data_IF_383240791817
#
_entry.id   IF_383240791817
#
_cell.length_a   1.000
_cell.length_b   1.000
_cell.length_c   1.000
_cell.angle_alpha   90.00
_cell.angle_beta   90.00
_cell.angle_gamma   90.00
#
_symmetry.space_group_name_H-M   'P 1'
#
loop_
_entity.id
_entity.type
_entity.pdbx_description
1 polymer ?
#
# COMPACT_ATOMS: atom_id res chain seq x y z
N UNK A 1 65.39 -40.32 12.22
CA UNK A 1 64.07 -41.22 12.24
C UNK A 1 62.43 -40.60 11.86
N UNK A 2 62.17 -40.73 10.59
CA UNK A 2 61.24 -40.13 10.13
C UNK A 2 59.85 -40.29 10.81
N UNK A 3 58.86 -38.52 10.26
CA UNK A 3 57.08 -38.92 10.19
C UNK A 3 56.35 -38.78 10.93
N UNK A 4 55.64 -37.57 11.53
CA UNK A 4 53.81 -37.56 10.87
C UNK A 4 53.73 -36.20 11.35
N UNK A 5 53.14 -35.67 9.96
CA UNK A 5 52.29 -34.82 9.40
C UNK A 5 50.88 -34.27 10.71
N UNK A 6 50.74 -33.64 10.20
CA UNK A 6 49.90 -32.84 8.82
C UNK A 6 49.34 -31.20 9.43
N UNK A 7 49.95 -30.08 8.44
CA UNK A 7 49.91 -28.81 8.06
C UNK A 7 48.26 -28.39 8.57
N UNK A 8 48.37 -26.95 9.28
CA UNK A 8 47.47 -26.23 9.63
C UNK A 8 47.94 -24.63 8.55
N UNK A 9 46.76 -24.97 7.77
CA UNK A 9 46.01 -23.73 6.83
C UNK A 9 47.01 -22.22 6.68
N UNK A 10 47.29 -22.25 5.58
CA UNK A 10 47.62 -20.89 5.17
C UNK A 10 46.57 -20.72 3.39
N UNK A 11 46.66 -19.76 3.24
CA UNK A 11 45.92 -19.14 1.85
C UNK A 11 44.36 -18.79 1.81
N UNK A 12 43.72 -18.13 2.09
CA UNK A 12 43.34 -17.07 0.53
C UNK A 12 42.33 -17.31 -0.36
N UNK A 13 41.59 -16.30 -0.39
CA UNK A 13 41.24 -16.32 -1.53
C UNK A 13 39.78 -14.96 -1.41
N UNK A 14 39.50 -14.33 -2.08
CA UNK A 14 38.08 -13.73 -2.23
C UNK A 14 36.89 -14.44 -2.87
N UNK A 15 36.29 -14.12 -2.75
CA UNK A 15 35.00 -13.92 -4.11
C UNK A 15 33.21 -14.41 -3.65
N UNK A 16 32.50 -13.31 -3.87
CA UNK A 16 31.49 -13.61 -3.43
C UNK A 16 30.72 -14.97 -4.34
N UNK A 17 29.92 -15.26 -3.20
CA UNK A 17 28.62 -16.59 -3.67
C UNK A 17 27.49 -16.61 -3.15
N UNK A 18 26.69 -15.94 -4.39
CA UNK A 18 25.04 -15.46 -4.07
C UNK A 18 23.99 -17.18 -3.70
N UNK A 19 24.08 -17.58 -2.71
CA UNK A 19 23.45 -18.63 -2.66
C UNK A 19 22.38 -18.03 -1.97
N UNK A 20 20.98 -17.80 -3.31
CA UNK A 20 19.88 -18.10 -3.05
C UNK A 20 19.03 -19.23 -3.14
N UNK A 21 18.81 -19.51 -2.02
CA UNK A 21 17.45 -20.70 -1.83
C UNK A 21 16.77 -20.45 -0.81
N UNK A 22 15.71 -19.44 -0.16
CA UNK A 22 14.96 -19.51 0.60
C UNK A 22 13.53 -18.94 -0.25
N UNK A 23 13.06 -19.37 -1.00
CA UNK A 23 11.72 -19.43 -1.93
C UNK A 23 10.84 -19.76 -0.91
N UNK A 24 10.45 -19.53 -0.18
CA UNK A 24 9.05 -19.24 0.81
C UNK A 24 8.30 -19.04 -0.24
N UNK A 25 7.28 -20.22 -0.52
CA UNK A 25 6.05 -19.37 -1.75
C UNK A 25 5.30 -18.74 -1.20
N UNK A 26 5.22 -17.36 -1.46
CA UNK A 26 4.44 -16.57 -0.43
C UNK A 26 2.99 -17.04 -1.15
N UNK A 27 2.11 -17.58 -0.39
CA UNK A 27 0.79 -17.56 -1.10
C UNK A 27 0.11 -16.46 -1.05
N UNK A 28 0.09 -15.57 -2.17
CA UNK A 28 -0.64 -14.46 -2.26
C UNK A 28 -1.95 -14.71 -3.09
N UNK A 29 -2.56 -15.03 -2.02
CA UNK A 29 -4.50 -15.52 -2.42
C UNK A 29 -4.64 -13.70 -2.56
N UNK A 30 -5.36 -13.16 -3.88
CA UNK A 30 -5.23 -12.14 -4.79
C UNK A 30 -6.94 -11.90 -4.80
N UNK A 31 -7.12 -11.86 -3.37
CA UNK A 31 -8.36 -11.11 -2.90
C UNK A 31 -8.85 -11.41 -1.74
N UNK A 32 -7.79 -10.26 -1.27
CA UNK A 32 -8.58 -9.77 0.34
C UNK A 32 -9.82 -9.36 0.07
N UNK A 33 -11.01 -9.93 1.09
CA UNK A 33 -11.97 -8.98 0.82
C UNK A 33 -11.79 -7.73 1.70
N UNK A 34 -13.10 -6.75 0.92
CA UNK A 34 -12.61 -5.31 2.05
C UNK A 34 -12.40 -5.60 3.20
N UNK A 35 -11.91 -4.41 3.85
CA UNK A 35 -11.64 -4.68 4.79
C UNK A 35 -12.49 -3.95 5.34
N UNK A 36 -13.27 -4.12 6.82
CA UNK A 36 -14.50 -3.66 7.16
C UNK A 36 -14.20 -2.30 7.47
N UNK A 37 -13.00 -1.83 7.36
CA UNK A 37 -12.46 0.11 7.50
C UNK A 37 -12.47 0.71 6.07
N UNK A 38 -12.42 -0.24 4.94
CA UNK A 38 -12.28 0.34 3.95
C UNK A 38 -14.12 0.58 3.21
N UNK A 39 -14.79 -0.58 3.79
CA UNK A 39 -15.94 -0.53 3.42
C UNK A 39 -17.09 1.06 4.32
N UNK A 40 -16.43 0.94 5.40
CA UNK A 40 -16.55 2.26 5.97
C UNK A 40 -16.73 3.66 5.10
N UNK A 41 -14.68 3.63 4.73
CA UNK A 41 -14.52 4.63 3.95
C UNK A 41 -15.21 5.16 2.78
N UNK A 42 -15.66 3.87 2.24
CA UNK A 42 -16.19 3.75 0.99
C UNK A 42 -17.78 4.15 1.10
N UNK A 43 -18.60 3.60 2.17
CA UNK A 43 -19.85 3.88 2.32
C UNK A 43 -20.11 5.66 2.66
N UNK A 44 -18.91 6.27 3.26
CA UNK A 44 -19.10 7.77 3.80
C UNK A 44 -19.07 8.58 2.27
N UNK A 45 -18.19 8.49 1.56
CA UNK A 45 -17.75 8.79 0.43
C UNK A 45 -18.89 8.61 -0.93
N UNK A 46 -19.40 7.59 -0.59
CA UNK A 46 -20.43 7.23 -1.37
C UNK A 46 -22.04 8.27 -1.09
N UNK A 47 -22.06 8.30 0.31
CA UNK A 47 -23.65 9.31 0.73
C UNK A 47 -22.90 10.72 0.04
N UNK A 48 -21.84 10.86 0.70
CA UNK A 48 -21.35 12.27 0.32
C UNK A 48 -21.41 12.57 -1.00
N UNK A 49 -20.64 12.20 -2.14
CA UNK A 49 -20.85 12.67 -3.17
C UNK A 49 -21.14 12.12 -4.16
N UNK A 50 -21.94 10.80 -4.07
CA UNK A 50 -22.89 10.11 -4.73
C UNK A 50 -22.19 9.53 -6.09
N UNK A 51 -20.22 8.98 -6.41
CA UNK A 51 -19.50 9.05 -7.02
C UNK A 51 -20.33 7.80 -8.10
N UNK A 52 -19.62 8.04 -8.83
CA UNK A 52 -19.95 6.65 -10.26
C UNK A 52 -19.01 5.83 -10.18
N UNK A 53 -18.05 5.95 -10.06
CA UNK A 53 -16.71 5.44 -9.81
C UNK A 53 -16.36 5.47 -7.90
N UNK A 54 -16.07 4.85 -7.73
CA UNK A 54 -15.33 4.86 -6.12
C UNK A 54 -14.49 3.93 -6.08
N UNK A 55 -12.93 4.07 -5.60
CA UNK A 55 -12.19 2.68 -5.44
C UNK A 55 -11.69 3.29 -4.26
N UNK A 56 -11.82 2.78 -2.85
CA UNK A 56 -10.85 2.85 -1.89
C UNK A 56 -10.05 0.99 -1.64
N UNK A 57 -8.94 1.87 -1.24
CA UNK A 57 -7.62 0.46 -1.56
C UNK A 57 -6.91 1.20 -0.43
N UNK A 58 -6.67 -0.29 0.68
CA UNK A 58 -5.50 -0.35 1.57
C UNK A 58 -4.19 -0.29 1.21
N UNK A 59 -3.48 0.57 1.45
CA UNK A 59 -1.78 0.32 0.20
C UNK A 59 -0.78 0.20 1.53
N UNK A 60 -1.13 0.26 3.05
CA UNK A 60 -0.21 0.51 4.24
C UNK A 60 0.16 -1.76 4.32
N UNK A 61 -0.44 -2.65 3.57
CA UNK A 61 -0.41 -3.75 3.86
C UNK A 61 -1.04 -4.39 4.73
N UNK A 62 -2.42 -4.12 5.06
CA UNK A 62 -2.96 -4.21 6.44
C UNK A 62 -3.10 -3.99 7.56
N UNK A 63 -2.49 -2.50 7.40
CA UNK A 63 -2.06 -2.44 8.88
C UNK A 63 -3.02 -1.24 9.14
N UNK A 64 -4.32 -0.49 8.13
CA UNK A 64 -5.31 0.52 8.01
C UNK A 64 -4.68 1.94 7.86
N UNK A 65 -3.40 2.30 8.05
CA UNK A 65 -2.89 3.48 8.13
C UNK A 65 -2.41 4.26 6.94
N UNK A 66 -2.54 3.76 5.38
CA UNK A 66 -2.66 4.61 4.46
C UNK A 66 -3.37 4.04 3.36
N UNK A 67 -4.00 4.83 2.76
CA UNK A 67 -5.29 4.17 1.89
C UNK A 67 -4.83 4.99 0.34
N UNK A 68 -5.49 4.26 -0.16
CA UNK A 68 -5.46 4.87 -1.95
C UNK A 68 -6.78 5.43 -2.31
N UNK A 69 -7.58 6.28 -2.23
CA UNK A 69 -8.99 6.43 -2.68
C UNK A 69 -8.93 7.34 -4.30
N UNK A 70 -9.55 6.30 -5.20
CA UNK A 70 -9.90 7.70 -6.45
C UNK A 70 -11.80 7.74 -6.68
N UNK A 71 -11.77 8.81 -6.73
CA UNK A 71 -13.78 9.35 -6.74
C UNK A 71 -13.63 10.21 -8.34
N UNK A 72 -14.94 9.30 -8.51
CA UNK A 72 -15.36 10.13 -9.98
C UNK A 72 -16.92 10.74 -9.92
N UNK A 73 -17.18 11.82 -10.02
CA UNK A 73 -18.24 12.18 -9.15
C UNK A 73 -18.21 13.58 -10.35
N UNK A 74 -19.91 13.65 -10.88
CA UNK A 74 -20.09 14.70 -11.47
C UNK A 74 -20.50 15.99 -10.68
N UNK A 75 -20.21 15.94 -8.99
CA UNK A 75 -20.09 16.77 -8.70
C UNK A 75 -18.94 17.90 -8.55
N UNK A 76 -17.90 17.24 -9.38
CA UNK A 76 -16.36 17.51 -9.10
C UNK A 76 -16.24 18.50 -10.71
N UNK A 77 -17.57 18.72 -11.47
CA UNK A 77 -17.69 19.09 -12.50
C UNK A 77 -17.72 20.74 -12.48
N UNK A 78 -16.60 21.65 -12.36
CA UNK A 78 -16.42 22.75 -12.31
C UNK A 78 -15.56 23.76 -11.56
N UNK A 79 -15.44 22.25 -10.74
CA UNK A 79 -14.74 22.93 -9.55
C UNK A 79 -13.06 22.51 -9.74
N UNK A 80 -12.19 23.20 -9.35
CA UNK A 80 -10.87 23.31 -9.37
C UNK A 80 -9.93 22.16 -8.94
N UNK A 81 -9.08 21.13 -8.85
CA UNK A 81 -8.78 20.04 -8.28
C UNK A 81 -8.43 20.05 -7.02
N UNK A 82 -7.94 21.17 -6.57
CA UNK A 82 -7.26 22.16 -5.15
C UNK A 82 -8.73 21.90 -4.36
N UNK A 83 -9.89 22.41 -4.68
CA UNK A 83 -11.36 22.36 -4.03
C UNK A 83 -12.03 21.03 -3.82
N UNK A 84 -11.79 20.30 -5.01
CA UNK A 84 -12.71 18.49 -5.12
C UNK A 84 -11.47 18.01 -3.86
N UNK A 85 -10.52 17.83 -3.71
CA UNK A 85 -9.50 17.55 -2.99
C UNK A 85 -9.65 18.13 -1.47
N UNK A 86 -10.13 19.19 -0.99
CA UNK A 86 -10.52 19.76 0.74
C UNK A 86 -12.01 19.57 0.51
N UNK A 87 -12.73 19.52 -0.53
CA UNK A 87 -14.05 18.53 0.13
C UNK A 87 -13.93 17.00 0.37
N UNK A 88 -13.26 16.04 -0.37
CA UNK A 88 -13.36 14.65 0.01
C UNK A 88 -12.35 15.15 1.17
N UNK A 89 -11.14 15.80 1.58
CA UNK A 89 -10.78 15.38 2.87
C UNK A 89 -11.48 16.05 3.75
N UNK A 90 -12.52 17.11 3.94
CA UNK A 90 -13.81 17.17 5.11
C UNK A 90 -14.28 15.95 4.72
N UNK A 91 -15.05 15.72 4.30
CA UNK A 91 -15.97 14.55 4.52
C UNK A 91 -15.26 13.21 5.18
N UNK A 92 -13.75 12.91 5.34
CA UNK A 92 -12.99 12.15 5.93
C UNK A 92 -11.71 12.75 6.72
N UNK A 93 -12.90 13.51 7.44
CA UNK A 93 -11.49 14.49 8.82
C UNK A 93 -11.15 13.55 9.72
N UNK A 94 -12.41 12.81 10.22
CA UNK A 94 -12.19 12.25 11.40
C UNK A 94 -11.25 10.85 11.05
N UNK A 95 -11.54 10.46 10.16
CA UNK A 95 -10.21 8.93 9.49
C UNK A 95 -9.11 9.28 9.24
N UNK A 96 -9.23 10.54 8.29
CA UNK A 96 -7.54 11.24 8.25
C UNK A 96 -6.69 11.48 9.02
N UNK A 97 -7.55 11.29 10.38
CA UNK A 97 -6.63 12.35 11.51
C UNK A 97 -5.78 10.70 12.18
N UNK A 98 -6.19 9.97 11.93
CA UNK A 98 -5.63 8.54 12.05
C UNK A 98 -4.68 7.47 11.22
N UNK A 99 -4.79 8.54 10.02
CA UNK A 99 -3.96 7.88 9.03
C UNK A 99 -2.50 8.66 8.73
N UNK A 100 -1.67 7.23 8.33
CA UNK A 100 -0.20 7.82 7.89
C UNK A 100 -0.23 8.59 7.09
N UNK A 101 -0.79 8.41 5.72
CA UNK A 101 -1.65 9.14 4.44
C UNK A 101 -2.41 8.56 3.79
N UNK A 102 -2.67 9.27 2.90
CA UNK A 102 -3.65 9.25 1.79
C UNK A 102 -3.10 9.61 0.29
N UNK A 103 -3.60 8.87 -0.38
CA UNK A 103 -3.22 8.78 -2.16
C UNK A 103 -4.96 9.27 -2.63
N UNK A 104 -4.92 10.44 -2.92
CA UNK A 104 -6.10 10.90 -3.60
C UNK A 104 -5.87 10.73 -5.48
N UNK A 105 -7.15 10.72 -5.49
CA UNK A 105 -7.79 10.90 -7.19
C UNK A 105 -8.99 11.45 -7.44
N UNK A 106 -9.30 12.57 -7.55
CA UNK A 106 -10.41 13.23 -8.31
C UNK A 106 -10.03 12.92 -9.47
N UNK A 107 -11.66 12.48 -10.51
CA UNK A 107 -11.92 12.65 -11.63
C UNK A 107 -13.66 13.57 -11.47
N UNK A 108 -13.84 14.26 -12.53
CA UNK A 108 -15.22 14.70 -13.06
C UNK A 108 -15.99 13.65 -14.41
N UNK A 109 -16.56 12.73 -13.77
CA UNK A 109 -17.54 12.43 -14.86
C UNK A 109 -18.42 13.28 -15.63
#
# INVERSE_FOLDING_TARGET
MLSRSILGNQALLRTFNRNALGRGIRLMTTTEPLDDYEQKIYNILQQEFQPKNLQVRDVSGGCGSMFAISVESEKFKDIPMVKQHRLVNEALKDEISKWHGIQLRTKSS
#
